data_IF_919232989830
#
_entry.id   IF_919232989830
#
_cell.length_a   1.000
_cell.length_b   1.000
_cell.length_c   1.000
_cell.angle_alpha   90.00
_cell.angle_beta   90.00
_cell.angle_gamma   90.00
#
_symmetry.space_group_name_H-M   'P 1'
#
loop_
_entity.id
_entity.type
_entity.pdbx_description
1 polymer ?
#
# COMPACT_ATOMS: atom_id res chain seq x y z
N UNK A 1 -2.23 5.35 10.43
CA UNK A 1 -3.11 4.60 9.01
C UNK A 1 -3.59 6.47 8.60
N UNK A 2 -4.11 7.44 9.13
CA UNK A 2 -4.88 8.34 8.62
C UNK A 2 -3.96 9.52 7.65
N UNK A 3 -2.49 9.23 7.92
CA UNK A 3 -1.54 10.27 6.80
C UNK A 3 -1.84 9.43 5.31
N UNK A 4 -1.34 8.20 5.77
CA UNK A 4 -1.39 7.37 4.17
C UNK A 4 -2.98 7.52 3.59
N UNK A 5 -3.85 7.66 4.55
CA UNK A 5 -5.16 7.50 4.01
C UNK A 5 -5.04 9.07 3.03
N UNK A 6 -4.78 10.65 3.69
CA UNK A 6 -4.78 11.61 3.18
C UNK A 6 -4.04 11.70 1.90
N UNK A 7 -2.65 10.98 1.56
CA UNK A 7 -1.64 11.03 0.81
C UNK A 7 -1.76 10.15 -0.41
N UNK A 8 -3.05 8.78 -0.11
CA UNK A 8 -2.91 8.23 -1.18
C UNK A 8 -4.15 8.13 -2.06
N UNK A 9 -4.89 9.43 -1.10
CA UNK A 9 -5.88 10.05 -1.90
C UNK A 9 -6.06 11.52 -2.76
N UNK A 10 -4.80 12.16 -2.24
CA UNK A 10 -3.93 13.42 -2.94
C UNK A 10 -3.39 12.64 -4.34
N UNK A 11 -2.90 11.51 -4.20
CA UNK A 11 -1.83 10.84 -5.44
C UNK A 11 -2.89 10.17 -6.26
N UNK A 12 -4.15 10.00 -5.80
CA UNK A 12 -5.41 9.39 -6.81
C UNK A 12 -5.48 10.98 -7.40
N UNK A 13 -6.09 11.94 -7.00
CA UNK A 13 -6.17 13.13 -7.51
C UNK A 13 -5.31 13.64 -8.66
N UNK A 14 -3.80 13.04 -8.08
CA UNK A 14 -2.62 14.03 -8.79
C UNK A 14 -2.88 13.00 -9.91
N UNK A 15 -3.08 11.74 -9.62
CA UNK A 15 -2.91 10.53 -10.91
C UNK A 15 -4.44 10.76 -12.36
N UNK A 16 -5.51 11.26 -11.44
CA UNK A 16 -6.84 12.01 -12.47
C UNK A 16 -6.25 13.22 -13.54
N UNK A 17 -5.62 14.08 -12.51
CA UNK A 17 -5.20 15.46 -13.06
C UNK A 17 -4.08 14.79 -14.02
N UNK A 18 -3.57 14.12 -14.62
CA UNK A 18 -2.56 12.97 -15.04
C UNK A 18 -2.62 12.70 -16.49
N UNK A 19 -3.76 12.28 -16.43
CA UNK A 19 -4.72 11.49 -17.82
C UNK A 19 -5.83 12.36 -18.49
N UNK A 20 -5.90 13.64 -17.43
CA UNK A 20 -6.57 14.98 -17.61
C UNK A 20 -8.57 13.95 -17.42
N UNK A 21 -8.28 13.65 -16.56
CA UNK A 21 -9.92 13.28 -16.17
C UNK A 21 -11.28 14.23 -15.41
N UNK A 22 -12.11 14.01 -15.93
CA UNK A 22 -12.96 15.10 -16.13
C UNK A 22 -12.89 15.36 -14.59
N UNK A 23 -12.96 16.92 -14.14
CA UNK A 23 -12.61 17.06 -12.79
C UNK A 23 -14.00 16.56 -11.97
N UNK A 24 -15.18 16.56 -12.83
CA UNK A 24 -16.21 16.13 -11.47
C UNK A 24 -16.01 15.05 -10.96
N UNK A 25 -15.19 13.67 -11.50
CA UNK A 25 -14.88 12.93 -11.41
C UNK A 25 -14.01 12.91 -10.25
N UNK A 26 -12.98 13.44 -10.60
CA UNK A 26 -12.39 13.82 -9.48
C UNK A 26 -12.70 14.53 -8.32
N UNK A 27 -13.69 15.67 -8.12
CA UNK A 27 -14.27 16.23 -7.34
C UNK A 27 -14.93 15.15 -5.89
N UNK A 28 -16.02 14.18 -7.29
CA UNK A 28 -16.47 13.10 -6.29
C UNK A 28 -16.02 12.03 -6.06
N UNK A 29 -14.49 12.15 -5.88
CA UNK A 29 -13.18 11.29 -5.37
C UNK A 29 -13.24 9.50 -5.74
N UNK A 30 -13.79 9.83 -7.26
CA UNK A 30 -13.29 8.39 -7.58
C UNK A 30 -12.16 8.15 -7.77
N UNK A 31 -11.12 8.97 -7.95
CA UNK A 31 -9.63 8.61 -8.17
C UNK A 31 -9.04 8.37 -7.09
N UNK A 32 -9.72 9.24 -5.77
CA UNK A 32 -8.95 8.87 -4.60
C UNK A 32 -8.96 7.53 -3.58
N UNK A 33 -10.57 7.35 -3.45
CA UNK A 33 -10.77 6.32 -2.61
C UNK A 33 -9.87 5.08 -3.18
N UNK A 34 -9.53 4.10 -3.98
CA UNK A 34 -9.00 3.04 -4.38
C UNK A 34 -7.03 3.13 -4.20
N UNK A 35 -6.85 4.49 -4.30
CA UNK A 35 -5.49 4.54 -3.97
C UNK A 35 -5.24 4.94 -2.42
N UNK A 36 -6.20 5.32 -2.07
CA UNK A 36 -6.27 5.76 -0.07
C UNK A 36 -6.10 4.34 0.19
N UNK A 37 -6.84 3.73 0.61
CA UNK A 37 -7.03 1.82 0.73
C UNK A 37 -5.83 1.22 0.32
N UNK A 38 -5.05 1.21 -0.89
CA UNK A 38 -3.62 0.87 -0.98
C UNK A 38 -2.45 1.39 -0.69
N UNK A 39 -2.32 2.57 0.12
CA UNK A 39 -1.59 2.89 0.48
C UNK A 39 -2.05 3.23 2.17
N UNK A 40 -2.76 2.84 2.43
CA UNK A 40 -2.81 2.10 4.39
C UNK A 40 -2.50 0.65 4.17
N UNK A 41 -2.76 0.02 3.32
CA UNK A 41 -2.55 -1.26 3.12
C UNK A 41 -1.16 -1.66 3.36
N UNK A 42 -0.40 -0.67 1.99
CA UNK A 42 0.86 -0.67 2.22
C UNK A 42 1.31 -0.09 2.96
N UNK A 43 1.24 1.11 3.63
CA UNK A 43 1.84 1.91 4.48
C UNK A 43 1.68 1.64 5.81
N UNK A 44 2.13 0.52 6.75
CA UNK A 44 2.03 0.27 7.94
C UNK A 44 0.96 -1.06 7.88
N UNK A 45 -0.03 -1.12 7.13
CA UNK A 45 -0.92 -2.27 7.67
C UNK A 45 -0.32 -3.75 7.46
N UNK A 46 0.10 -4.29 6.26
CA UNK A 46 0.51 -5.17 6.05
C UNK A 46 2.04 -5.36 5.69
N UNK A 47 2.70 -4.16 5.36
CA UNK A 47 4.08 -4.39 5.89
C UNK A 47 4.25 -3.33 6.79
N UNK A 48 5.62 -3.44 7.44
CA UNK A 48 6.39 -2.71 8.79
C UNK A 48 6.68 -1.40 8.22
N UNK A 49 6.21 -0.10 8.38
CA UNK A 49 6.85 1.14 8.17
C UNK A 49 7.84 1.55 8.39
N UNK A 50 8.24 1.18 7.25
CA UNK A 50 9.70 1.87 7.04
C UNK A 50 9.56 2.84 5.97
N UNK A 51 10.88 3.78 5.87
CA UNK A 51 11.04 4.49 5.00
C UNK A 51 10.66 4.17 3.33
N UNK A 52 11.38 2.70 2.92
CA UNK A 52 11.36 2.17 2.11
C UNK A 52 10.05 1.65 1.46
N UNK A 53 9.21 0.90 2.53
CA UNK A 53 7.91 0.54 2.20
C UNK A 53 6.95 1.97 2.79
N UNK A 54 7.34 2.94 3.08
CA UNK A 54 6.69 4.08 3.02
C UNK A 54 6.92 4.64 1.22
N UNK A 55 7.90 4.67 0.59
CA UNK A 55 7.99 5.13 -0.81
C UNK A 55 7.37 3.75 -1.39
N UNK A 56 7.03 2.65 -1.00
CA UNK A 56 6.73 1.38 -1.84
C UNK A 56 5.16 1.69 -1.68
N UNK A 57 4.70 2.39 -0.79
CA UNK A 57 3.25 2.54 -0.51
C UNK A 57 2.79 3.65 -1.66
N UNK A 58 3.72 4.54 -1.93
CA UNK A 58 3.31 5.58 -3.09
C UNK A 58 3.21 5.31 -4.41
N UNK A 59 3.84 4.71 -4.54
CA UNK A 59 3.66 3.89 -6.19
C UNK A 59 2.73 3.32 -5.72
N UNK A 60 2.30 2.17 -5.29
CA UNK A 60 1.34 1.58 -5.46
C UNK A 60 0.05 2.29 -4.95
N UNK A 61 -0.26 3.32 -4.30
CA UNK A 61 -1.26 4.28 -4.33
C UNK A 61 -1.19 4.84 -6.06
N UNK A 62 -0.58 5.09 -6.73
CA UNK A 62 -0.57 5.71 -8.51
C UNK A 62 -0.56 4.88 -8.93
N UNK A 63 0.22 3.23 -8.76
CA UNK A 63 -0.66 2.39 -9.46
C UNK A 63 -1.93 2.02 -9.58
N UNK A 64 -2.46 1.63 -8.22
CA UNK A 64 -3.87 1.62 -7.93
C UNK A 64 -4.93 2.77 -8.46
N UNK A 65 -4.19 3.88 -8.57
CA UNK A 65 -5.47 5.16 -9.40
C UNK A 65 -5.13 4.82 -11.14
N UNK A 66 -3.88 4.21 -11.71
CA UNK A 66 -4.07 4.09 -13.14
C UNK A 66 -5.14 3.03 -13.17
N UNK A 67 -4.38 1.33 -12.31
CA UNK A 67 -5.19 0.61 -12.36
C UNK A 67 -6.85 0.41 -12.84
N UNK A 68 -7.38 2.12 -11.68
CA UNK A 68 -8.67 1.90 -11.52
C UNK A 68 -9.59 2.82 -12.50
N UNK A 69 -8.53 3.61 -13.30
CA UNK A 69 -8.97 4.15 -14.87
C UNK A 69 -9.11 2.91 -15.63
N UNK A 70 -8.22 2.34 -15.61
CA UNK A 70 -8.33 0.60 -16.58
C UNK A 70 -9.49 -0.15 -16.57
N UNK A 71 -9.46 -0.71 -15.23
CA UNK A 71 -10.56 -1.51 -14.88
C UNK A 71 -11.96 -0.71 -15.38
N UNK A 72 -12.35 0.58 -14.64
CA UNK A 72 -13.39 1.35 -14.84
C UNK A 72 -13.86 1.23 -16.43
N UNK A 73 -13.32 1.36 -17.31
CA UNK A 73 -13.05 1.45 -18.62
C UNK A 73 -13.61 -0.08 -19.42
N UNK A 74 -12.46 -1.15 -18.67
CA UNK A 74 -13.03 -2.14 -19.25
C UNK A 74 -14.02 -3.03 -18.72
N UNK A 75 -14.68 -2.67 -17.38
CA UNK A 75 -15.62 -3.18 -16.52
C UNK A 75 -17.29 -1.84 -17.67
N UNK A 76 -16.83 -0.78 -17.76
CA UNK A 76 -17.93 -0.28 -18.49
C UNK A 76 -18.44 -0.97 -19.66
N UNK A 77 -17.43 -1.61 -20.38
CA UNK A 77 -18.08 -2.48 -21.53
C UNK A 77 -18.98 -3.24 -21.34
N UNK A 78 -19.33 -4.05 -20.02
CA UNK A 78 -19.96 -4.82 -19.16
C UNK A 78 -21.37 -4.07 -18.83
N UNK A 79 -21.11 -2.68 -18.38
CA UNK A 79 -21.87 -2.03 -17.87
C UNK A 79 -21.87 -2.45 -16.14
N UNK A 80 -21.08 -2.35 -15.79
CA UNK A 80 -20.74 -2.45 -14.70
C UNK A 80 -19.25 -1.54 -13.42
N UNK A 81 -19.83 -0.97 -12.38
CA UNK A 81 -18.75 -0.48 -11.63
C UNK A 81 -17.56 -0.97 -11.27
N UNK A 82 -16.36 -0.54 -11.27
CA UNK A 82 -14.79 -1.33 -11.09
C UNK A 82 -14.98 -1.62 -9.13
N UNK A 83 -15.74 -0.43 -8.61
CA UNK A 83 -15.77 -0.61 -7.35
C UNK A 83 -14.32 -0.82 -6.72
N UNK A 84 -13.53 -1.21 -5.71
CA UNK A 84 -12.06 -1.26 -4.95
C UNK A 84 -12.20 -2.94 -5.69
N UNK A 85 -12.05 -3.16 -6.90
CA UNK A 85 -11.34 -4.05 -7.26
C UNK A 85 -10.04 -3.89 -8.14
N UNK A 86 -9.53 -2.59 -8.39
CA UNK A 86 -8.29 -2.19 -8.60
C UNK A 86 -7.29 -1.97 -7.15
N UNK A 87 -7.70 -1.72 -6.17
CA UNK A 87 -7.41 -1.78 -4.98
C UNK A 87 -6.56 -3.05 -4.41
N UNK A 88 -8.03 -4.16 -4.86
CA UNK A 88 -7.23 -5.66 -4.41
C UNK A 88 -6.31 -6.15 -5.13
N UNK A 89 -6.62 -5.84 -6.42
CA UNK A 89 -5.40 -6.52 -7.11
C UNK A 89 -4.34 -6.01 -7.13
N UNK A 90 -4.36 -5.07 -6.92
CA UNK A 90 -2.68 -3.78 -6.59
C UNK A 90 -2.35 -4.43 -5.48
N UNK A 91 -3.19 -4.00 -4.37
CA UNK A 91 -2.50 -4.73 -2.86
C UNK A 91 -1.86 -5.70 -2.80
N UNK A 92 -2.63 -6.90 -3.83
CA UNK A 92 -2.15 -8.31 -3.70
C UNK A 92 -1.01 -8.44 -4.49
N UNK A 93 -0.76 -8.05 -5.81
CA UNK A 93 0.63 -7.75 -6.56
C UNK A 93 1.57 -7.31 -5.49
N UNK A 94 1.26 -5.85 -4.87
CA UNK A 94 2.44 -5.62 -4.24
C UNK A 94 2.63 -6.22 -3.29
N UNK A 95 2.08 -6.98 -2.45
CA UNK A 95 1.67 -7.68 -1.61
C UNK A 95 2.59 -9.25 -1.71
N UNK A 96 2.68 -9.68 -3.04
CA UNK A 96 2.93 -10.74 -3.26
C UNK A 96 4.87 -10.70 -3.96
N UNK A 97 5.15 -9.64 -4.25
CA UNK A 97 6.63 -9.19 -4.41
C UNK A 97 6.97 -9.43 -3.57
N UNK A 98 8.37 -10.42 -3.83
CA UNK A 98 9.38 -10.56 -3.25
C UNK A 98 10.74 -9.87 -3.06
N UNK A 99 11.44 -9.41 -2.19
CA UNK A 99 12.26 -8.63 -2.06
C UNK A 99 13.77 -9.03 -1.43
N UNK A 100 14.95 -9.06 -1.70
CA UNK A 100 16.06 -9.49 -0.88
C UNK A 100 16.43 -7.95 0.22
N UNK A 101 15.34 -7.46 0.27
CA UNK A 101 15.89 -5.69 1.16
C UNK A 101 15.29 -6.51 2.41
N UNK A 102 15.73 -6.17 3.50
CA UNK A 102 14.85 -6.57 4.91
C UNK A 102 14.70 -5.42 5.15
N UNK A 103 14.60 -4.11 4.77
CA UNK A 103 13.76 -3.22 5.10
C UNK A 103 12.53 -2.78 4.75
N UNK A 104 12.08 -3.70 3.76
CA UNK A 104 10.85 -4.20 2.87
C UNK A 104 10.30 -5.68 3.63
N UNK A 105 9.76 -5.24 4.96
CA UNK A 105 9.13 -6.66 5.37
C UNK A 105 7.53 -6.74 5.65
N UNK A 106 7.23 -7.75 5.46
CA UNK A 106 5.83 -8.44 5.46
C UNK A 106 5.37 -9.19 6.64
N UNK A 107 4.39 -8.19 7.33
CA UNK A 107 3.84 -8.80 9.00
C UNK A 107 3.57 -10.02 8.42
N UNK A 108 3.66 -11.16 9.52
CA UNK A 108 2.84 -12.53 9.22
C UNK A 108 1.17 -12.11 9.92
N UNK A 109 0.15 -12.54 8.86
CA UNK A 109 -1.48 -11.77 9.17
C UNK A 109 -1.57 -12.53 10.93
N UNK A 110 -0.84 -12.87 11.51
CA UNK A 110 -1.41 -12.98 12.51
C UNK A 110 -1.23 -12.14 13.94
N UNK A 111 -0.59 -11.37 13.27
CA UNK A 111 0.05 -9.94 13.85
C UNK A 111 -0.16 -8.89 13.56
N UNK A 112 -1.17 -9.11 12.87
CA UNK A 112 -1.22 -7.52 12.11
C UNK A 112 -2.42 -6.84 12.76
N UNK A 113 -2.06 -5.93 13.09
CA UNK A 113 -3.05 -5.03 14.78
C UNK A 113 -2.94 -3.52 13.48
N UNK A 114 -2.34 -2.70 13.65
CA UNK A 114 -2.48 -1.16 13.45
C UNK A 114 -1.30 -0.69 13.00
N UNK A 115 -0.78 0.47 12.34
CA UNK A 115 0.52 0.76 11.70
C UNK A 115 1.30 0.85 12.88
N UNK A 116 1.36 1.26 13.76
CA UNK A 116 2.10 1.80 15.30
C UNK A 116 2.52 0.76 16.18
N UNK A 117 1.72 -0.19 16.04
CA UNK A 117 1.98 -1.37 17.15
C UNK A 117 2.57 -2.27 16.02
N UNK A 118 2.57 -2.62 14.85
CA UNK A 118 3.40 -3.24 13.62
C UNK A 118 4.64 -2.74 13.75
N UNK A 119 4.85 -1.35 13.73
CA UNK A 119 6.53 -0.90 13.77
C UNK A 119 7.21 -1.42 14.95
N UNK A 120 5.90 -1.71 15.93
CA UNK A 120 7.03 -1.87 17.42
C UNK A 120 7.42 -3.37 16.77
N UNK A 121 6.62 -4.35 16.58
CA UNK A 121 6.63 -5.53 16.19
C UNK A 121 7.76 -5.89 15.35
N UNK A 122 8.19 -4.98 14.38
CA UNK A 122 8.96 -5.14 13.29
C UNK A 122 10.35 -5.03 14.00
N UNK A 123 10.17 -3.67 14.84
CA UNK A 123 11.62 -3.18 15.73
C UNK A 123 12.21 -4.28 16.91
N UNK A 124 11.54 -4.75 17.55
CA UNK A 124 11.54 -6.08 18.04
C UNK A 124 12.26 -7.17 17.18
N UNK A 125 11.32 -7.47 16.79
CA UNK A 125 11.97 -9.12 15.85
C UNK A 125 13.40 -8.43 15.00
N UNK A 126 14.17 -7.43 14.81
CA UNK A 126 15.04 -6.88 13.84
C UNK A 126 16.35 -6.90 15.07
N UNK A 127 15.75 -6.22 16.68
CA UNK A 127 16.64 -6.28 17.75
C UNK A 127 17.27 -7.42 18.22
N UNK A 128 16.02 -8.75 18.48
CA UNK A 128 16.68 -9.98 18.63
C UNK A 128 17.71 -10.96 17.34
N UNK A 129 17.27 -10.09 16.09
CA UNK A 129 17.65 -11.00 14.76
C UNK A 129 19.21 -10.39 14.96
N UNK A 130 19.48 -9.07 15.59
CA UNK A 130 20.83 -8.69 15.68
C UNK A 130 21.21 -9.14 16.36
N UNK A 131 20.57 -9.82 17.80
CA UNK A 131 21.61 -10.18 18.78
C UNK A 131 21.44 -11.43 18.26
N UNK A 132 21.07 -12.46 17.60
CA UNK A 132 21.53 -13.71 17.63
C UNK A 132 22.85 -13.81 16.98
N UNK A 133 23.56 -13.26 16.74
CA UNK A 133 24.72 -13.50 15.72
C UNK A 133 25.78 -13.22 17.21
N UNK A 134 25.40 -13.11 17.98
CA UNK A 134 26.57 -12.69 19.17
C UNK A 134 26.40 -13.77 20.23
N UNK A 135 25.08 -14.56 20.54
CA UNK A 135 25.11 -15.97 21.26
C UNK A 135 25.63 -17.06 20.72
N UNK A 136 25.72 -16.66 19.36
CA UNK A 136 26.20 -18.40 18.68
C UNK A 136 27.53 -18.41 18.94
N UNK A 137 28.43 -17.22 19.30
CA UNK A 137 29.83 -17.07 18.91
C UNK A 137 30.01 -17.49 20.65
N UNK A 138 29.30 -17.76 21.42
CA UNK A 138 29.65 -17.77 23.26
C UNK A 138 29.11 -19.24 23.93
N UNK A 139 28.78 -20.36 22.83
CA UNK A 139 28.89 -21.51 23.09
C UNK A 139 30.00 -22.21 22.34
#
# INVERSE_FOLDING_TARGET
MCLHAAIGSTLGIIAGLTLSAPFENIYFGLWGFNSSLACIAIGGMFMALTWQTHLLSLTCALFTAYLGAALANMMAVFGLPSCTWPFCLATLIFLLVTTKNHSIYKLPLNKVTYCEENRTFYLSSKKKLAERPSQSQLV
#
